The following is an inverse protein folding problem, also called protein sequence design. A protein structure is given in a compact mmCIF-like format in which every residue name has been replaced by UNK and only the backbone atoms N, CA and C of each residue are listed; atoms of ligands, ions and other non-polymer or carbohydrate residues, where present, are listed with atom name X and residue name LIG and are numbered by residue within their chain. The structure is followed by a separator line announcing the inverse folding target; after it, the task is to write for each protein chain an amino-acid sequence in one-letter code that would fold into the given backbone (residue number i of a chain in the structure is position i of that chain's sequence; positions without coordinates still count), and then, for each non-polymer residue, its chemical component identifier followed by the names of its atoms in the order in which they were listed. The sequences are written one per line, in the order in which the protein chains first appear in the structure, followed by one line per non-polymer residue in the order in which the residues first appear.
data_IF_830475975601
#
_entry.id   IF_830475975601
#
_cell.length_a   1.000
_cell.length_b   1.000
_cell.length_c   1.000
_cell.angle_alpha   90.00
_cell.angle_beta   90.00
_cell.angle_gamma   90.00
#
_symmetry.space_group_name_H-M   'P 1'
#
loop_
_entity.id
_entity.type
_entity.pdbx_description
1 polymer ?
#
# COMPACT_ATOMS: atom_id res chain seq x y z
N UNK A 1 12.37 -26.53 8.94
CA UNK A 1 12.95 -27.38 7.79
C UNK A 1 13.19 -25.88 6.72
N UNK A 2 14.43 -25.42 6.31
CA UNK A 2 14.41 -24.38 5.37
C UNK A 2 14.21 -24.69 4.03
N UNK A 3 13.06 -24.18 3.79
CA UNK A 3 12.71 -25.05 2.16
C UNK A 3 13.38 -24.16 1.12
N UNK A 4 13.18 -25.08 -0.15
CA UNK A 4 14.14 -24.76 -1.31
C UNK A 4 13.59 -23.29 -1.61
N UNK A 5 12.41 -22.75 -1.61
CA UNK A 5 11.87 -21.66 -1.56
C UNK A 5 12.81 -20.67 -1.28
N UNK A 6 12.52 -20.64 0.45
CA UNK A 6 13.29 -19.36 0.93
C UNK A 6 15.51 -19.81 0.48
N UNK A 7 15.90 -20.88 0.29
CA UNK A 7 17.21 -20.94 -0.47
C UNK A 7 16.94 -19.73 -1.77
N UNK A 8 15.98 -20.20 -2.72
CA UNK A 8 15.83 -19.72 -4.12
C UNK A 8 15.76 -17.62 -3.61
N UNK A 9 14.68 -17.54 -2.97
CA UNK A 9 14.15 -16.43 -2.97
C UNK A 9 15.77 -15.68 -2.26
N UNK A 10 16.68 -16.06 -1.27
CA UNK A 10 17.79 -15.56 -0.77
C UNK A 10 18.92 -15.22 -2.03
N UNK A 11 19.08 -16.41 -3.00
CA UNK A 11 19.93 -16.88 -3.71
C UNK A 11 20.07 -15.59 -4.84
N UNK A 12 18.51 -15.09 -5.30
CA UNK A 12 18.72 -14.07 -6.20
C UNK A 12 19.23 -13.78 -7.40
N UNK A 13 18.48 -14.52 -8.22
CA UNK A 13 18.85 -14.26 -9.72
C UNK A 13 17.61 -14.95 -10.80
N UNK A 14 17.75 -14.71 -12.15
CA UNK A 14 16.66 -15.10 -13.08
C UNK A 14 16.52 -16.42 -12.86
N UNK A 15 16.93 -17.33 -13.23
CA UNK A 15 16.31 -18.76 -13.06
C UNK A 15 15.73 -19.05 -11.74
N UNK A 16 16.28 -18.78 -10.56
CA UNK A 16 15.41 -18.66 -8.89
C UNK A 16 13.79 -17.79 -8.85
N UNK A 17 13.86 -16.25 -9.48
CA UNK A 17 12.56 -15.76 -10.07
C UNK A 17 11.76 -16.73 -10.94
N UNK A 18 12.34 -16.94 -11.87
CA UNK A 18 11.23 -17.94 -13.16
C UNK A 18 10.92 -19.33 -12.36
N UNK A 19 11.31 -19.65 -10.66
CA UNK A 19 10.73 -20.87 -10.51
C UNK A 19 9.75 -20.47 -9.34
N UNK A 20 10.32 -18.95 -8.50
CA UNK A 20 9.15 -18.52 -8.05
C UNK A 20 8.67 -18.28 -8.41
N UNK A 21 7.96 -17.75 -9.44
CA UNK A 21 6.95 -17.48 -10.64
C UNK A 21 5.75 -18.73 -10.59
N UNK A 22 6.27 -19.58 -10.43
CA UNK A 22 5.22 -21.05 -10.50
C UNK A 22 4.58 -21.29 -8.89
N UNK A 23 6.05 -20.69 -8.08
CA UNK A 23 5.19 -21.11 -6.87
C UNK A 23 4.23 -19.81 -5.98
N UNK A 24 4.21 -18.81 -6.87
CA UNK A 24 3.25 -17.47 -6.44
C UNK A 24 1.79 -17.65 -6.45
N UNK A 25 1.63 -18.37 -7.76
CA UNK A 25 0.62 -19.15 -8.52
C UNK A 25 0.41 -20.18 -7.80
N UNK A 26 0.28 -20.95 -7.29
CA UNK A 26 0.55 -22.53 -7.22
C UNK A 26 -0.99 -22.70 -6.43
N UNK A 27 -1.48 -23.70 -6.95
CA UNK A 27 -3.04 -24.08 -6.45
C UNK A 27 -3.20 -24.39 -4.87
N UNK A 28 -2.10 -24.72 -3.94
CA UNK A 28 -1.73 -24.74 -2.10
C UNK A 28 -1.82 -23.62 -1.96
N UNK A 29 -2.99 -23.26 -1.04
CA UNK A 29 -2.72 -22.04 -0.05
C UNK A 29 -1.41 -21.86 0.75
N UNK A 30 -1.04 -22.40 1.29
CA UNK A 30 -0.03 -23.07 2.20
C UNK A 30 1.21 -22.68 1.64
N UNK A 31 1.50 -23.44 0.15
CA UNK A 31 2.69 -23.36 -0.65
C UNK A 31 2.65 -21.66 -0.65
N UNK A 32 1.48 -20.89 -1.13
CA UNK A 32 1.94 -19.40 -1.76
C UNK A 32 2.03 -18.78 -0.09
N UNK A 33 1.22 -18.93 1.02
CA UNK A 33 1.52 -18.17 2.34
C UNK A 33 3.18 -18.31 2.64
N UNK A 34 3.46 -19.16 2.72
CA UNK A 34 5.03 -19.85 2.15
C UNK A 34 6.08 -19.02 1.55
N UNK A 35 5.64 -19.47 0.49
CA UNK A 35 6.29 -18.36 -0.34
C UNK A 35 6.20 -16.80 0.14
N UNK A 36 4.98 -16.16 0.22
CA UNK A 36 5.34 -14.87 0.41
C UNK A 36 6.13 -14.40 2.25
N UNK A 37 5.94 -15.80 2.99
CA UNK A 37 6.79 -15.59 4.17
C UNK A 37 8.24 -15.32 3.72
N UNK A 38 8.85 -16.24 2.90
CA UNK A 38 10.50 -16.65 2.81
C UNK A 38 10.27 -14.89 1.81
N UNK A 39 9.81 -14.63 1.21
CA UNK A 39 9.95 -13.07 0.18
C UNK A 39 10.33 -12.01 1.32
N UNK A 40 9.52 -11.98 2.37
CA UNK A 40 9.33 -11.14 3.26
C UNK A 40 10.97 -11.35 3.63
N UNK A 41 11.31 -12.33 4.08
CA UNK A 41 12.43 -12.19 5.01
C UNK A 41 13.95 -11.81 4.27
N UNK A 42 13.63 -11.99 2.62
CA UNK A 42 14.90 -11.63 1.67
C UNK A 42 15.20 -10.19 1.57
N UNK A 43 16.16 -9.97 1.63
CA UNK A 43 17.25 -9.06 1.52
C UNK A 43 16.92 -8.21 0.08
N UNK A 44 16.83 -9.17 -0.94
CA UNK A 44 17.09 -8.56 -2.45
C UNK A 44 15.90 -8.19 -3.07
N UNK A 45 15.73 -7.14 -3.18
CA UNK A 45 14.66 -5.93 -3.86
C UNK A 45 14.20 -6.60 -5.51
N UNK A 46 14.47 -7.65 -5.65
CA UNK A 46 14.43 -8.67 -7.39
C UNK A 46 13.20 -9.20 -6.57
N UNK A 47 12.89 -9.54 -5.78
CA UNK A 47 11.95 -10.45 -5.31
C UNK A 47 10.40 -9.39 -5.14
N UNK A 48 10.42 -8.03 -5.35
CA UNK A 48 9.05 -7.63 -5.62
C UNK A 48 8.60 -7.37 -6.38
N UNK A 49 8.58 -7.77 -7.71
CA UNK A 49 7.78 -8.23 -8.62
C UNK A 49 6.80 -9.61 -7.91
N UNK A 50 7.40 -10.53 -7.66
CA UNK A 50 6.78 -11.44 -6.92
C UNK A 50 5.47 -10.92 -5.51
N UNK A 51 6.31 -10.13 -4.57
CA UNK A 51 5.57 -9.58 -4.00
C UNK A 51 4.25 -9.01 -4.35
N UNK A 52 4.32 -8.25 -5.51
CA UNK A 52 3.39 -7.39 -6.43
C UNK A 52 2.21 -8.49 -6.94
N UNK A 53 2.56 -9.27 -6.78
CA UNK A 53 1.22 -10.45 -7.75
C UNK A 53 0.85 -11.13 -6.07
N UNK A 54 1.31 -11.65 -5.22
CA UNK A 54 1.05 -12.10 -4.19
C UNK A 54 0.00 -10.88 -3.30
N UNK A 55 0.36 -9.36 -3.23
CA UNK A 55 -0.91 -8.63 -3.28
C UNK A 55 -2.11 -8.61 -3.97
N UNK A 56 -2.12 -9.57 -4.85
CA UNK A 56 -3.14 -9.62 -5.76
C UNK A 56 -3.70 -10.96 -5.54
N UNK A 57 -3.56 -12.07 -4.31
CA UNK A 57 -3.96 -13.58 -4.24
C UNK A 57 -5.18 -13.44 -3.54
N UNK A 58 -5.91 -14.81 -3.93
CA UNK A 58 -7.41 -14.75 -3.60
C UNK A 58 -7.43 -14.65 -2.28
N UNK A 59 -6.13 -15.06 -1.25
CA UNK A 59 -6.60 -14.96 -0.08
C UNK A 59 -5.98 -13.94 0.57
N UNK A 60 -6.90 -13.49 1.31
CA UNK A 60 -6.79 -12.00 2.29
C UNK A 60 -5.45 -12.10 2.85
N UNK A 61 -4.99 -13.04 3.42
CA UNK A 61 -3.82 -13.17 4.34
C UNK A 61 -2.77 -12.93 3.58
N UNK A 62 -2.33 -13.71 2.55
CA UNK A 62 -1.25 -13.83 1.73
C UNK A 62 -0.89 -11.75 1.16
N UNK A 63 -2.32 -11.31 0.65
CA UNK A 63 -2.38 -9.99 0.01
C UNK A 63 -2.03 -9.15 0.88
N UNK A 64 -2.27 -9.33 2.50
CA UNK A 64 -1.34 -8.61 3.47
C UNK A 64 -0.38 -8.52 3.75
N UNK A 65 0.05 -9.70 3.44
CA UNK A 65 1.30 -10.10 3.94
C UNK A 65 2.45 -9.38 2.89
N UNK A 66 1.69 -9.32 2.14
CA UNK A 66 2.61 -9.05 0.27
C UNK A 66 2.71 -7.86 0.20
N UNK A 67 1.63 -6.89 0.54
CA UNK A 67 1.31 -5.17 1.15
C UNK A 67 3.06 -4.83 2.08
N UNK A 68 2.46 -5.49 3.42
CA UNK A 68 3.65 -5.27 4.72
C UNK A 68 4.81 -5.16 4.26
N UNK A 69 4.93 -6.76 3.55
CA UNK A 69 6.49 -6.54 3.09
C UNK A 69 6.92 -5.54 2.32
N UNK A 70 6.49 -5.48 1.28
CA UNK A 70 6.53 -3.95 0.58
C UNK A 70 6.52 -2.60 1.20
N UNK A 71 5.94 -2.44 2.17
CA UNK A 71 6.14 -1.15 2.73
C UNK A 71 7.35 -1.85 3.76
N UNK A 72 7.47 -2.49 4.70
CA UNK A 72 8.48 -2.84 5.21
C UNK A 72 10.28 -2.39 4.77
N UNK A 73 10.14 -2.96 2.76
CA UNK A 73 11.10 -2.76 2.50
C UNK A 73 12.41 -1.09 2.39
N UNK A 74 10.66 -0.14 1.78
CA UNK A 74 10.78 1.18 2.01
C UNK A 74 12.02 1.60 0.69
N UNK A 75 12.14 2.84 0.36
CA UNK A 75 12.47 3.52 -0.19
C UNK A 75 12.12 3.50 -1.82
N UNK A 76 13.20 3.89 -3.08
CA UNK A 76 12.07 4.06 -4.45
C UNK A 76 11.77 2.61 -4.67
N UNK A 77 12.57 1.35 -4.68
CA UNK A 77 11.86 0.38 -5.22
C UNK A 77 10.47 -0.57 -4.81
N UNK A 78 10.38 0.03 -3.37
CA UNK A 78 9.02 -0.48 -2.54
C UNK A 78 7.74 0.50 -3.28
N UNK A 79 8.23 1.87 -3.46
CA UNK A 79 7.53 2.58 -3.93
C UNK A 79 6.95 2.54 -5.19
N UNK A 80 8.10 2.35 -6.48
CA UNK A 80 7.50 1.49 -7.63
C UNK A 80 7.10 0.72 -7.33
N UNK A 81 7.13 -0.38 -6.89
CA UNK A 81 6.31 -1.93 -6.67
C UNK A 81 4.54 -1.26 -6.34
N UNK A 82 4.57 -0.66 -5.15
CA UNK A 82 3.31 0.05 -4.72
C UNK A 82 2.14 0.75 -6.16
N UNK A 83 3.13 1.48 -6.71
CA UNK A 83 2.78 2.10 -7.70
C UNK A 83 2.05 1.26 -8.59
N UNK A 84 2.98 0.23 -8.87
CA UNK A 84 2.62 -0.77 -10.05
C UNK A 84 1.30 -1.25 -9.75
N UNK A 85 1.04 -1.68 -8.71
CA UNK A 85 -0.27 -1.56 -7.90
C UNK A 85 -1.30 -0.93 -8.79
N UNK A 86 -0.81 0.44 -8.28
CA UNK A 86 -2.19 1.54 -8.41
C UNK A 86 -2.60 1.34 -9.67
N UNK A 87 -1.46 1.60 -10.58
CA UNK A 87 -1.54 1.54 -12.38
C UNK A 87 -1.80 0.69 -13.32
N UNK A 88 -2.71 -0.33 -12.68
CA UNK A 88 -3.44 -1.17 -13.36
C UNK A 88 -4.88 -1.74 -13.43
N UNK A 89 -5.53 -1.91 -13.98
CA UNK A 89 -6.68 -2.26 -13.98
C UNK A 89 -7.48 -2.98 -12.68
N UNK A 90 -6.14 -4.06 -12.07
CA UNK A 90 -6.59 -5.10 -11.31
C UNK A 90 -6.36 -4.32 -9.91
N UNK A 91 -6.17 -3.26 -9.34
CA UNK A 91 -6.83 -3.02 -8.09
C UNK A 91 -7.96 -2.04 -7.93
N UNK A 92 -8.38 -1.81 -8.86
CA UNK A 92 -9.78 -1.75 -8.81
C UNK A 92 -10.95 -2.80 -9.07
N UNK A 93 -10.19 -3.61 -8.90
CA UNK A 93 -11.28 -5.21 -8.47
C UNK A 93 -10.66 -5.90 -7.56
N UNK A 94 -9.40 -5.39 -6.72
CA UNK A 94 -8.93 -5.48 -5.25
C UNK A 94 -10.57 -5.25 -4.22
N UNK A 95 -11.01 -5.97 -3.37
CA UNK A 95 -11.84 -5.61 -2.45
C UNK A 95 -11.22 -4.23 -1.56
N UNK A 96 -12.45 -3.57 -0.38
CA UNK A 96 -12.55 -1.74 -0.44
C UNK A 96 -11.14 -2.22 0.62
N UNK A 97 -10.81 -3.34 1.84
CA UNK A 97 -9.85 -3.08 2.44
C UNK A 97 -8.29 -3.07 1.79
N UNK A 98 -8.70 -3.93 0.64
CA UNK A 98 -7.02 -4.03 0.02
C UNK A 98 -6.87 -2.74 -0.69
N UNK A 99 -7.69 -2.36 -1.29
CA UNK A 99 -7.75 -0.84 -1.82
C UNK A 99 -6.60 -0.22 -0.89
N UNK A 100 -7.64 0.21 0.27
CA UNK A 100 -7.13 0.95 1.28
C UNK A 100 -5.58 1.21 1.43
N UNK A 101 -5.02 -0.50 1.89
CA UNK A 101 -4.08 -0.83 2.20
C UNK A 101 -2.68 -0.55 1.41
N UNK A 102 -3.16 -0.40 0.33
CA UNK A 102 -2.75 -0.21 -0.85
C UNK A 102 -2.51 1.58 -1.25
N UNK A 103 -3.44 1.95 -0.51
CA UNK A 103 -3.43 3.63 -1.14
C UNK A 103 -2.55 4.23 0.45
N UNK A 104 -2.76 3.44 1.39
CA UNK A 104 -1.66 3.53 2.63
C UNK A 104 -0.62 3.45 2.53
N UNK A 105 -0.29 2.24 2.09
CA UNK A 105 1.10 2.02 1.27
C UNK A 105 1.57 3.03 0.67
N UNK A 106 1.45 3.64 -0.38
CA UNK A 106 1.78 4.28 -1.47
C UNK A 106 1.94 5.31 -0.98
N UNK A 107 1.27 6.37 0.14
CA UNK A 107 1.00 7.40 0.86
C UNK A 107 2.76 7.13 1.95
N UNK A 108 2.45 6.07 2.54
CA UNK A 108 3.58 6.02 3.38
C UNK A 108 4.88 6.12 2.51
N UNK A 109 5.03 5.35 1.76
CA UNK A 109 6.21 5.38 0.83
C UNK A 109 6.81 6.21 -0.03
N UNK A 110 5.48 7.12 -0.78
CA UNK A 110 5.78 8.25 -1.45
C UNK A 110 5.86 9.24 -0.93
N UNK A 111 5.70 9.88 0.69
CA UNK A 111 5.58 10.94 1.23
C UNK A 111 5.31 11.99 0.49
N UNK A 112 5.95 13.04 -0.14
CA UNK A 112 5.35 14.13 -0.73
C UNK A 112 5.43 13.84 -2.20
N UNK A 113 5.66 13.10 -2.56
CA UNK A 113 4.92 12.29 -4.69
C UNK A 113 4.02 11.76 -3.98
N UNK A 114 3.24 11.11 -3.25
CA UNK A 114 1.98 10.32 -3.18
C UNK A 114 1.32 11.03 -3.07
N UNK A 115 1.35 12.89 -2.50
CA UNK A 115 -0.02 13.42 -2.17
C UNK A 115 -1.21 14.29 -2.91
N UNK A 116 -0.26 14.47 -3.83
CA UNK A 116 -1.04 15.14 -5.66
C UNK A 116 -1.64 14.20 -5.94
N UNK A 117 -1.45 12.56 -5.94
CA UNK A 117 -2.39 11.80 -6.55
C UNK A 117 -3.52 11.50 -5.28
N UNK A 118 -3.60 10.94 -4.16
CA UNK A 118 -4.37 11.58 -3.14
C UNK A 118 -5.32 12.23 -3.21
N UNK A 119 -4.95 13.83 -3.25
CA UNK A 119 -5.51 14.99 -3.12
C UNK A 119 -6.33 15.20 -4.21
N UNK A 120 -6.24 14.51 -5.46
CA UNK A 120 -7.16 14.07 -6.68
C UNK A 120 -8.51 13.38 -6.08
N UNK A 121 -7.96 11.99 -5.54
CA UNK A 121 -8.67 11.20 -5.01
C UNK A 121 -9.93 11.65 -4.15
N UNK A 122 -9.35 12.49 -3.46
CA UNK A 122 -9.64 12.69 -2.04
C UNK A 122 -10.86 14.31 -2.46
N UNK A 123 -10.61 14.53 -3.53
CA UNK A 123 -11.89 15.61 -4.39
C UNK A 123 -12.87 14.82 -5.62
N UNK A 124 -12.25 13.89 -5.84
CA UNK A 124 -13.08 13.13 -7.06
C UNK A 124 -14.66 13.67 -6.85
N UNK A 125 -15.69 14.41 -8.16
CA UNK A 125 -16.74 14.38 -8.07
C UNK A 125 -17.81 13.30 -7.59
N UNK A 126 -18.69 13.35 -7.20
CA UNK A 126 -19.59 12.04 -6.46
C UNK A 126 -20.85 11.53 -7.31
N UNK A 127 -20.77 13.00 -8.73
CA UNK A 127 -21.89 12.97 -9.48
C UNK A 127 -21.78 11.18 -10.34
N UNK A 128 -20.91 10.76 -10.28
CA UNK A 128 -21.21 9.28 -10.78
C UNK A 128 -20.42 8.25 -9.70
N UNK A 129 -21.32 7.40 -9.10
CA UNK A 129 -21.00 6.44 -8.15
C UNK A 129 -20.74 6.74 -6.72
N UNK A 130 -21.93 7.54 -6.33
CA UNK A 130 -21.58 8.30 -5.25
C UNK A 130 -21.15 7.57 -3.73
N UNK A 131 -21.23 6.23 -3.34
CA UNK A 131 -20.67 5.60 -2.84
C UNK A 131 -19.61 4.91 -2.96
N UNK A 132 -18.89 4.80 -4.18
CA UNK A 132 -17.47 4.40 -3.97
C UNK A 132 -16.40 5.87 -4.44
N UNK A 133 -17.08 7.26 -4.72
CA UNK A 133 -16.33 8.18 -4.45
C UNK A 133 -16.30 8.74 -3.41
N UNK A 134 -17.43 8.29 -2.49
CA UNK A 134 -17.04 7.93 -0.08
C UNK A 134 -16.40 8.11 -0.29
N UNK A 135 -16.28 6.46 -0.31
CA UNK A 135 -15.25 5.28 0.16
C UNK A 135 -13.84 5.66 -0.42
N UNK A 136 -13.61 6.70 -1.78
CA UNK A 136 -12.40 6.94 -2.12
C UNK A 136 -11.94 8.30 -1.19
N UNK A 137 -12.94 8.86 -0.88
CA UNK A 137 -13.01 10.21 -0.19
C UNK A 137 -12.30 9.89 1.34
N UNK A 138 -12.53 9.10 2.25
CA UNK A 138 -12.26 8.46 3.74
C UNK A 138 -10.96 7.74 3.52
N UNK A 139 -10.52 6.89 2.20
CA UNK A 139 -9.23 6.37 2.39
C UNK A 139 -8.07 7.63 1.74
N UNK A 140 -8.37 8.31 1.02
CA UNK A 140 -7.71 9.64 0.68
C UNK A 140 -7.30 10.31 2.08
N UNK A 141 -8.09 10.57 2.65
CA UNK A 141 -7.59 10.73 4.12
C UNK A 141 -6.95 10.42 4.68
N UNK A 142 -7.73 8.99 5.27
CA UNK A 142 -6.65 8.18 5.98
C UNK A 142 -5.04 7.96 5.83
N UNK A 143 -5.19 7.33 4.29
CA UNK A 143 -3.63 7.35 3.21
C UNK A 143 -2.80 8.73 3.78
N UNK A 144 -3.67 9.97 3.70
CA UNK A 144 -3.09 11.19 3.74
C UNK A 144 -2.43 11.31 5.55
N UNK A 145 -3.11 10.60 6.26
CA UNK A 145 -2.94 10.89 7.37
C UNK A 145 -1.68 9.63 7.93
N UNK A 146 -1.35 8.62 7.44
CA UNK A 146 -0.11 8.23 7.77
C UNK A 146 1.14 8.65 7.00
N UNK A 147 0.94 9.74 6.05
CA UNK A 147 2.17 10.37 5.25
C UNK A 147 2.61 11.31 5.83
N UNK A 148 3.98 11.23 6.19
CA UNK A 148 5.45 11.85 6.49
C UNK A 148 5.24 13.23 6.44
N UNK A 149 5.35 13.24 4.67
CA UNK A 149 5.68 14.68 4.20
C UNK A 149 5.38 15.82 4.37
N UNK A 150 5.72 17.25 4.33
CA UNK A 150 5.38 18.52 4.75
C UNK A 150 4.23 19.05 4.09
N UNK A 151 4.29 18.34 2.09
CA UNK A 151 3.06 18.78 1.39
C UNK A 151 1.76 18.36 1.70
N UNK A 152 1.50 16.88 2.47
CA UNK A 152 0.55 16.17 3.32
C UNK A 152 0.21 17.24 4.13
N UNK A 153 0.90 17.84 5.25
CA UNK A 153 0.46 18.53 6.39
C UNK A 153 -0.30 19.66 5.77
N UNK A 154 0.13 20.55 4.51
CA UNK A 154 0.28 22.25 4.12
C UNK A 154 -1.36 21.83 3.34
N UNK A 155 -1.66 20.41 2.63
CA UNK A 155 -2.88 20.64 1.87
C UNK A 155 -3.74 19.78 2.51
N UNK A 156 -3.37 18.80 3.68
CA UNK A 156 -4.76 18.82 5.11
C UNK A 156 -4.71 20.34 5.61
N UNK A 157 -4.21 21.07 6.26
CA UNK A 157 -4.50 22.51 6.83
C UNK A 157 -5.27 23.34 5.54
N UNK A 158 -4.94 23.72 4.73
CA UNK A 158 -5.57 23.74 3.40
C UNK A 158 -6.98 23.62 3.14
N UNK A 159 -7.46 21.97 3.28
CA UNK A 159 -8.59 21.30 3.30
C UNK A 159 -9.12 21.61 4.60
N UNK A 160 -8.94 21.54 5.44
CA UNK A 160 -9.51 21.71 6.86
C UNK A 160 -10.17 23.20 6.97
N UNK A 161 -9.11 24.49 5.96
CA UNK A 161 -9.72 25.75 6.03
C UNK A 161 -10.89 25.77 5.15
N UNK A 162 -11.24 24.71 4.58
CA UNK A 162 -12.22 24.68 3.27
C UNK A 162 -13.65 24.89 3.51
N UNK A 163 -14.16 24.96 2.76
CA UNK A 163 -16.21 25.81 2.87
C UNK A 163 -16.65 24.29 2.73
N UNK A 164 -16.02 23.46 1.94
CA UNK A 164 -16.27 22.12 1.43
C UNK A 164 -17.21 21.00 2.98
N UNK A 165 -17.95 21.08 3.76
CA UNK A 165 -18.14 20.64 5.37
C UNK A 165 -17.50 19.20 5.73
N UNK A 166 -18.00 18.33 4.71
CA UNK A 166 -17.47 16.92 4.42
C UNK A 166 -15.85 16.88 4.24
N UNK A 167 -15.36 17.52 3.19
CA UNK A 167 -14.01 17.40 3.33
C UNK A 167 -12.95 18.30 4.31
N UNK A 168 -13.76 19.24 4.85
CA UNK A 168 -13.20 19.92 5.90
C UNK A 168 -13.14 18.69 7.26
N UNK A 169 -14.12 18.35 7.44
CA UNK A 169 -14.08 17.29 8.30
C UNK A 169 -13.22 16.15 8.55
N UNK A 170 -12.83 15.57 7.45
CA UNK A 170 -11.65 14.44 6.67
C UNK A 170 -10.72 14.96 6.99
N UNK A 171 -10.55 16.11 6.76
CA UNK A 171 -9.04 16.89 6.43
C UNK A 171 -9.07 17.51 8.23
N UNK A 172 -9.65 17.76 9.19
CA UNK A 172 -9.32 18.16 11.09
C UNK A 172 -9.29 16.69 10.97
N UNK A 173 -9.74 15.40 10.74
CA UNK A 173 -9.33 14.22 11.60
C UNK A 173 -8.24 13.32 11.01
N UNK A 174 -7.87 13.66 9.63
CA UNK A 174 -6.64 13.59 9.27
C UNK A 174 -5.10 14.27 9.92
N UNK A 175 -5.65 15.30 10.02
CA UNK A 175 -4.49 16.02 11.01
C UNK A 175 -4.26 15.52 12.18
N UNK A 176 -5.28 15.15 13.00
CA UNK A 176 -5.19 14.94 14.16
C UNK A 176 -4.83 13.49 14.50
N UNK A 177 -5.07 12.39 13.60
CA UNK A 177 -4.56 11.17 13.44
C UNK A 177 -3.25 11.10 13.03
N UNK A 178 -2.72 12.38 12.57
CA UNK A 178 -1.16 12.44 11.56
C UNK A 178 -0.33 12.82 12.73
N UNK A 179 -0.94 13.31 13.74
CA UNK A 179 -0.26 14.11 14.86
C UNK A 179 0.33 12.55 15.56
N UNK A 180 -0.65 11.94 15.99
CA UNK A 180 -0.74 10.67 16.77
C UNK A 180 0.44 9.69 16.16
N UNK A 181 0.50 9.69 14.61
CA UNK A 181 1.38 9.21 13.82
C UNK A 181 3.44 9.54 14.10
N UNK A 182 3.12 11.18 14.00
CA UNK A 182 4.16 11.73 14.08
C UNK A 182 4.95 11.87 15.36
N UNK A 183 4.32 12.07 16.13
CA UNK A 183 4.68 12.49 17.93
C UNK A 183 4.10 11.54 18.67
N UNK A 184 3.14 10.75 18.63
CA UNK A 184 2.37 9.73 19.17
C UNK A 184 3.41 8.50 19.34
N UNK A 185 4.64 8.13 19.09
CA UNK A 185 5.64 7.07 19.23
C UNK A 185 6.80 7.69 19.57
N UNK A 186 6.96 8.22 20.56
CA UNK A 186 7.86 9.09 21.15
C UNK A 186 8.02 8.23 22.32
N UNK A 187 6.96 7.22 23.00
CA UNK A 187 7.19 6.87 24.46
C UNK A 187 6.62 5.11 24.45
N UNK A 188 7.03 4.79 23.58
CA UNK A 188 7.03 3.15 23.14
C UNK A 188 8.58 3.00 23.02
#
# INVERSE_FOLDING_TARGET
MRNAVSVLARVGGPRALNHLRRVVTHDDREVRLQLVTDLSESPDDNVLELLVIGARDRDPQIRRQAIRSIVARRGKPAFDAITAIIGDDGFTRLEPDDQEAVLVAYSILGGDQAVDYLVRLAKRPTLFGGRMARFYHEVAFHALSQNRGEKAERVLLRMAAGWRPRLKRLAKQALQKRREVIYGGADE
#
